data_IF_395685686329
#
_entry.id   IF_395685686329
#
_cell.length_a   1.000
_cell.length_b   1.000
_cell.length_c   1.000
_cell.angle_alpha   90.00
_cell.angle_beta   90.00
_cell.angle_gamma   90.00
#
_symmetry.space_group_name_H-M   'P 1'
#
loop_
_entity.id
_entity.type
_entity.pdbx_description
1 polymer ?
#
# COMPACT_ATOMS: atom_id res chain seq x y z
N UNK A 1 -5.55 -23.49 -17.29
CA UNK A 1 -5.05 -22.45 -18.42
C UNK A 1 -4.54 -21.24 -17.98
N UNK A 2 -2.85 -21.47 -17.46
CA UNK A 2 -2.32 -20.63 -17.03
C UNK A 2 -1.86 -19.78 -18.45
N UNK A 3 -2.57 -18.54 -18.53
CA UNK A 3 -2.52 -17.76 -19.89
C UNK A 3 -1.06 -17.21 -19.79
N UNK A 4 0.42 -17.33 -19.95
CA UNK A 4 1.78 -17.31 -20.25
C UNK A 4 1.05 -16.08 -21.46
N UNK A 5 0.75 -14.35 -20.09
CA UNK A 5 0.86 -13.50 -21.46
C UNK A 5 2.18 -13.34 -22.07
N UNK A 6 2.29 -13.11 -23.54
CA UNK A 6 3.65 -13.55 -24.52
C UNK A 6 4.25 -11.92 -24.19
N UNK A 7 5.50 -12.60 -23.31
CA UNK A 7 6.67 -11.89 -23.14
C UNK A 7 7.20 -10.95 -23.86
N UNK A 8 6.44 -10.69 -25.27
CA UNK A 8 7.27 -10.64 -26.71
C UNK A 8 6.47 -8.84 -27.04
N UNK A 9 5.56 -8.18 -25.89
CA UNK A 9 6.02 -6.67 -25.95
C UNK A 9 6.77 -6.57 -25.15
N UNK A 10 8.04 -7.17 -24.39
CA UNK A 10 8.76 -6.53 -23.76
C UNK A 10 9.62 -5.68 -24.48
N UNK A 11 9.82 -4.82 -25.31
CA UNK A 11 10.81 -3.64 -25.46
C UNK A 11 11.17 -2.78 -24.32
N UNK A 12 12.52 -2.73 -24.13
CA UNK A 12 12.90 -1.74 -23.31
C UNK A 12 12.18 -0.50 -23.15
N UNK A 13 11.65 -0.13 -24.20
CA UNK A 13 10.97 0.90 -24.43
C UNK A 13 9.64 1.20 -23.56
N UNK A 14 8.67 0.19 -24.05
CA UNK A 14 7.18 -0.40 -23.42
C UNK A 14 7.71 -0.31 -22.22
N UNK A 15 8.49 -1.14 -21.32
CA UNK A 15 9.14 -1.59 -19.95
C UNK A 15 9.39 -0.22 -19.12
N UNK A 16 9.98 0.79 -20.13
CA UNK A 16 10.00 1.53 -19.35
C UNK A 16 8.91 2.99 -19.00
N UNK A 17 7.98 2.95 -19.90
CA UNK A 17 6.86 3.94 -19.97
C UNK A 17 5.96 3.26 -18.94
N UNK A 18 5.85 1.67 -18.78
CA UNK A 18 4.71 1.04 -17.73
C UNK A 18 5.52 1.31 -16.78
N UNK A 19 6.53 1.25 -16.33
CA UNK A 19 7.32 1.66 -14.66
C UNK A 19 6.89 3.47 -14.71
N UNK A 20 7.22 4.53 -15.48
CA UNK A 20 7.10 5.56 -15.65
C UNK A 20 5.11 5.89 -15.53
N UNK A 21 4.12 5.14 -15.68
CA UNK A 21 3.10 5.57 -15.38
C UNK A 21 2.80 4.75 -14.43
N UNK A 22 3.65 3.49 -14.02
CA UNK A 22 3.33 2.95 -12.61
C UNK A 22 3.50 3.67 -10.95
N UNK A 23 5.07 4.70 -11.82
CA UNK A 23 5.38 5.35 -10.54
C UNK A 23 4.60 6.69 -10.25
N UNK A 24 4.17 7.33 -11.15
CA UNK A 24 3.39 8.76 -11.78
C UNK A 24 1.88 8.48 -10.80
N UNK A 25 1.44 7.09 -11.34
CA UNK A 25 0.23 6.44 -9.91
C UNK A 25 0.25 6.21 -8.92
N UNK A 26 1.40 5.98 -8.82
CA UNK A 26 2.29 5.77 -7.00
C UNK A 26 2.39 6.67 -6.13
N UNK A 27 2.93 7.62 -6.72
CA UNK A 27 3.18 8.81 -6.33
C UNK A 27 2.00 9.81 -6.16
N UNK A 28 0.89 9.76 -7.13
CA UNK A 28 -0.33 10.10 -6.83
C UNK A 28 -1.28 9.90 -5.69
N UNK A 29 -0.89 8.30 -5.40
CA UNK A 29 -1.70 7.55 -4.22
C UNK A 29 -1.21 7.35 -2.80
N UNK A 30 -0.23 7.69 -3.04
CA UNK A 30 0.72 7.94 -1.78
C UNK A 30 1.28 9.68 -1.08
N UNK A 31 1.33 10.58 -2.26
CA UNK A 31 2.12 11.54 -1.59
C UNK A 31 1.28 12.92 -1.78
N UNK A 32 0.66 13.03 -3.21
CA UNK A 32 -0.86 13.81 -3.47
C UNK A 32 -1.40 13.67 -1.92
N UNK A 33 -2.12 14.94 -1.39
CA UNK A 33 -3.56 14.69 -0.13
C UNK A 33 -4.58 14.87 -0.73
N UNK A 34 -4.93 14.77 -2.08
CA UNK A 34 -6.08 14.63 -2.72
C UNK A 34 -6.55 13.52 -2.94
N UNK A 35 -5.68 12.55 -2.95
CA UNK A 35 -6.00 10.84 -3.63
C UNK A 35 -5.92 10.12 -2.50
N UNK A 36 -6.30 9.27 -2.78
CA UNK A 36 -7.06 7.87 -2.03
C UNK A 36 -6.47 7.52 -1.27
N UNK A 37 -5.65 8.23 -0.15
CA UNK A 37 -5.25 8.12 0.89
C UNK A 37 -5.85 7.41 2.03
N UNK A 38 -7.44 7.91 2.02
CA UNK A 38 -8.64 7.22 2.96
C UNK A 38 -8.49 5.70 3.35
N UNK A 39 -8.43 5.15 1.78
CA UNK A 39 -8.69 3.87 1.58
C UNK A 39 -7.42 3.00 2.17
N UNK A 40 -6.47 3.62 1.88
CA UNK A 40 -4.50 3.42 1.74
C UNK A 40 -5.03 3.28 3.30
N UNK A 41 -4.87 3.89 3.72
CA UNK A 41 -4.89 4.02 5.58
C UNK A 41 -6.08 2.82 5.87
N UNK A 42 -6.85 3.05 5.72
CA UNK A 42 -8.37 1.81 5.77
C UNK A 42 -8.24 0.71 5.98
N UNK A 43 -7.87 0.76 4.52
CA UNK A 43 -8.25 -0.88 3.93
C UNK A 43 -6.56 -1.58 3.64
N UNK A 44 -6.46 -2.60 4.88
CA UNK A 44 -5.20 -3.81 4.08
C UNK A 44 -5.39 -4.28 3.13
N UNK A 45 -5.98 -4.17 2.34
CA UNK A 45 -7.04 -4.74 0.87
C UNK A 45 -5.50 -3.36 -0.13
N UNK A 46 -6.10 -2.26 0.35
CA UNK A 46 -5.08 -1.41 -0.43
C UNK A 46 -3.93 -1.06 -0.02
N UNK A 47 -3.41 -1.25 1.25
CA UNK A 47 -2.00 -1.47 1.37
C UNK A 47 -1.27 -2.16 0.46
N UNK A 48 -2.15 -3.89 0.33
CA UNK A 48 -1.24 -5.16 0.09
C UNK A 48 -0.61 -4.46 -1.70
N UNK A 49 -2.06 -3.98 -2.29
CA UNK A 49 -2.25 -3.54 -3.64
C UNK A 49 -0.87 -3.03 -4.00
N UNK A 50 -0.61 -1.58 -2.95
CA UNK A 50 -0.21 -0.70 -3.71
C UNK A 50 1.87 -1.19 -2.97
N UNK A 51 1.50 -1.76 -2.19
CA UNK A 51 2.88 -2.76 -1.90
C UNK A 51 3.49 -3.81 -3.01
N UNK A 52 2.17 -4.82 -3.85
CA UNK A 52 2.28 -5.29 -4.87
C UNK A 52 3.09 -4.21 -6.01
N UNK A 53 2.61 -3.27 -6.14
CA UNK A 53 2.86 -2.73 -7.19
C UNK A 53 4.06 -1.88 -7.36
N UNK A 54 4.58 -1.39 -6.10
CA UNK A 54 6.01 -0.53 -5.36
C UNK A 54 7.15 -2.10 -6.33
N UNK A 55 6.76 -3.18 -5.58
CA UNK A 55 7.69 -4.62 -5.79
C UNK A 55 7.46 -4.52 -7.04
N UNK A 56 7.07 -4.43 -8.08
CA UNK A 56 6.75 -4.77 -9.63
C UNK A 56 7.38 -3.62 -10.36
N UNK A 57 7.17 -2.61 -9.08
CA UNK A 57 8.50 -1.15 -9.96
C UNK A 57 10.12 -1.68 -10.22
N UNK A 58 10.24 -2.26 -8.90
CA UNK A 58 11.17 -2.77 -8.62
C UNK A 58 11.80 -4.07 -9.78
N UNK A 59 11.10 -4.68 -9.70
CA UNK A 59 11.24 -5.88 -10.91
C UNK A 59 11.31 -5.54 -12.52
N UNK A 60 10.43 -4.32 -12.95
CA UNK A 60 10.61 -3.97 -14.37
C UNK A 60 12.04 -3.31 -13.90
N UNK A 61 12.03 -2.14 -13.18
CA UNK A 61 13.59 -1.31 -12.72
C UNK A 61 14.53 -2.77 -13.28
N UNK A 62 14.91 -3.46 -12.46
CA UNK A 62 15.81 -4.64 -12.21
C UNK A 62 15.81 -5.05 -14.22
N UNK A 63 14.91 -5.49 -14.79
CA UNK A 63 14.51 -6.24 -16.31
C UNK A 63 15.30 -4.65 -17.23
N UNK A 64 14.93 -3.53 -16.54
CA UNK A 64 15.46 -2.15 -17.06
C UNK A 64 17.38 -2.42 -17.62
N UNK A 65 18.00 -2.48 -16.49
CA UNK A 65 18.82 -1.95 -15.98
C UNK A 65 19.89 -3.55 -16.30
N UNK A 66 19.47 -4.70 -16.70
CA UNK A 66 19.69 -5.53 -17.66
C UNK A 66 19.60 -5.59 -19.27
N UNK A 67 18.70 -4.93 -19.55
CA UNK A 67 18.68 -4.08 -20.86
C UNK A 67 19.39 -3.19 -20.88
N UNK A 68 20.49 -2.60 -20.54
CA UNK A 68 21.45 -1.35 -20.34
C UNK A 68 22.58 -1.73 -21.29
N UNK A 69 23.42 -2.89 -21.31
CA UNK A 69 24.44 -3.46 -22.20
C UNK A 69 23.94 -3.59 -23.99
N UNK A 70 22.69 -3.63 -23.67
CA UNK A 70 22.19 -3.64 -25.14
C UNK A 70 22.20 -2.62 -25.58
N UNK A 71 22.52 -1.50 -25.17
CA UNK A 71 21.95 0.25 -26.10
C UNK A 71 23.69 0.33 -26.29
N UNK A 72 23.86 0.27 -27.79
CA UNK A 72 25.07 0.70 -28.65
C UNK A 72 24.99 1.97 -28.44
N UNK A 73 24.79 3.12 -28.15
CA UNK A 73 24.61 4.45 -28.24
C UNK A 73 25.16 4.77 -26.69
N UNK A 74 26.17 5.20 -26.47
CA UNK A 74 26.74 5.53 -25.53
C UNK A 74 25.84 6.69 -24.57
N UNK A 75 25.39 7.65 -25.38
CA UNK A 75 24.70 8.53 -24.82
C UNK A 75 23.13 8.49 -24.50
N UNK A 76 22.75 7.85 -24.91
CA UNK A 76 21.19 7.00 -24.47
C UNK A 76 21.15 5.80 -23.39
N UNK A 77 22.74 5.49 -23.31
CA UNK A 77 22.72 5.04 -22.24
C UNK A 77 23.21 5.68 -20.91
N UNK A 78 23.92 6.37 -20.89
CA UNK A 78 24.16 7.51 -19.59
C UNK A 78 22.66 7.94 -19.19
N UNK A 79 21.91 8.72 -20.37
CA UNK A 79 20.96 9.33 -20.18
C UNK A 79 19.39 8.19 -19.57
N UNK A 80 19.59 6.93 -19.97
CA UNK A 80 18.75 5.83 -19.47
C UNK A 80 19.43 5.42 -17.90
N UNK A 81 20.52 5.38 -17.46
CA UNK A 81 21.13 5.30 -16.24
C UNK A 81 21.06 6.43 -15.03
N UNK A 82 20.76 7.67 -15.76
CA UNK A 82 20.72 8.65 -15.29
C UNK A 82 19.28 8.44 -14.37
N UNK A 83 18.19 8.36 -15.25
CA UNK A 83 16.93 8.39 -15.08
C UNK A 83 16.41 6.91 -14.60
N UNK A 84 17.34 5.78 -14.49
CA UNK A 84 17.00 4.16 -13.99
C UNK A 84 16.98 5.06 -12.35
N UNK A 85 18.37 5.81 -12.02
CA UNK A 85 18.71 6.11 -10.84
C UNK A 85 17.73 6.68 -10.02
N UNK A 86 17.38 7.87 -10.79
CA UNK A 86 16.24 8.86 -10.25
C UNK A 86 15.13 7.92 -9.78
N UNK A 87 14.35 6.80 -10.57
CA UNK A 87 13.03 5.85 -10.75
C UNK A 87 13.76 5.08 -9.35
N UNK A 88 14.74 4.61 -9.10
CA UNK A 88 15.62 3.89 -7.97
C UNK A 88 14.68 4.87 -6.68
N UNK A 89 15.73 6.02 -6.71
CA UNK A 89 15.07 6.75 -5.44
C UNK A 89 13.94 7.33 -5.37
N UNK A 90 12.88 7.34 -6.33
CA UNK A 90 11.78 7.21 -6.04
C UNK A 90 10.78 6.13 -5.90
N UNK A 91 11.20 5.21 -6.03
CA UNK A 91 10.66 3.70 -5.52
C UNK A 91 10.95 3.29 -3.95
N UNK A 92 12.21 4.30 -3.59
CA UNK A 92 12.60 3.62 -2.02
C UNK A 92 11.69 4.98 -1.32
N UNK A 93 11.67 6.24 -1.86
CA UNK A 93 10.96 7.07 -0.79
C UNK A 93 9.36 6.50 -1.12
N UNK A 94 8.75 6.04 -2.12
CA UNK A 94 7.28 5.16 -2.15
C UNK A 94 7.39 4.00 -1.20
N UNK A 95 8.24 3.13 -1.03
CA UNK A 95 8.25 2.05 -0.49
C UNK A 95 8.44 3.02 1.11
N UNK A 96 9.33 3.64 1.72
CA UNK A 96 9.96 4.53 3.15
C UNK A 96 8.08 5.04 3.49
N UNK A 97 7.26 5.83 2.50
CA UNK A 97 6.12 5.92 2.68
C UNK A 97 5.26 5.19 2.97
N UNK A 98 4.83 4.11 2.45
CA UNK A 98 4.24 3.07 2.36
C UNK A 98 4.37 2.42 3.80
N UNK A 99 6.42 2.56 4.38
CA UNK A 99 6.05 1.26 5.15
C UNK A 99 5.34 2.84 6.92
N UNK A 100 5.51 4.02 6.74
CA UNK A 100 4.97 4.45 7.13
C UNK A 100 3.49 4.55 7.53
N UNK A 101 2.72 4.89 6.45
CA UNK A 101 1.53 4.06 6.50
C UNK A 101 0.90 2.91 7.12
N UNK A 102 1.82 2.11 7.37
CA UNK A 102 1.55 0.62 7.19
C UNK A 102 1.48 0.51 9.02
N UNK A 103 2.94 1.25 9.34
CA UNK A 103 3.32 1.26 10.79
C UNK A 103 2.01 2.10 11.17
N UNK A 104 1.58 3.38 11.06
CA UNK A 104 0.18 3.94 11.43
C UNK A 104 -0.71 3.65 11.35
N UNK A 105 -1.25 2.46 10.42
CA UNK A 105 -2.34 2.06 10.21
C UNK A 105 -2.19 0.52 11.39
N UNK A 106 -1.53 0.29 11.81
CA UNK A 106 -1.06 -1.00 12.77
C UNK A 106 -1.02 -0.61 14.13
N UNK A 107 -0.64 0.71 14.36
CA UNK A 107 -0.22 1.50 15.40
C UNK A 107 -1.57 2.22 15.92
N UNK A 108 -2.00 2.62 14.96
CA UNK A 108 -3.88 2.39 15.26
C UNK A 108 -4.39 0.89 15.72
N UNK A 109 -4.21 0.65 16.77
CA UNK A 109 -5.43 -0.09 17.14
C UNK A 109 -6.75 0.32 16.86
N UNK A 110 -7.34 0.10 15.75
CA UNK A 110 -8.85 0.40 15.75
C UNK A 110 -9.52 0.17 16.58
N UNK A 111 -10.16 1.65 17.27
CA UNK A 111 -10.86 1.31 18.51
C UNK A 111 -12.73 0.78 17.57
N UNK A 112 -12.72 0.46 16.87
CA UNK A 112 -13.74 -0.05 16.09
C UNK A 112 -13.91 -1.25 17.12
N UNK A 113 -14.42 -0.71 18.53
CA UNK A 113 -15.47 -0.98 19.31
C UNK A 113 -17.13 -1.48 18.07
N UNK A 114 -16.69 -2.65 17.73
CA UNK A 114 -17.76 -3.62 16.81
C UNK A 114 -18.27 -4.56 18.25
N UNK A 115 -18.03 -3.94 19.36
CA UNK A 115 -18.03 -5.33 20.34
C UNK A 115 -18.87 -4.52 21.86
N UNK A 116 -19.25 -3.29 21.78
CA UNK A 116 -19.42 -2.83 23.49
C UNK A 116 -20.68 -2.63 22.94
N UNK A 117 -21.83 -2.73 21.95
CA UNK A 117 -23.08 -1.79 21.98
C UNK A 117 -24.08 -3.52 22.82
N UNK A 118 -23.63 -4.54 22.55
CA UNK A 118 -24.58 -5.59 23.40
C UNK A 118 -24.34 -5.89 24.22
N UNK A 119 -23.62 -5.83 25.12
CA UNK A 119 -22.99 -6.14 26.02
C UNK A 119 -23.44 -4.91 27.66
N UNK A 120 -23.69 -3.68 27.65
CA UNK A 120 -23.96 -2.76 28.56
C UNK A 120 -25.60 -2.99 28.75
N UNK A 121 -26.19 -3.57 28.16
CA UNK A 121 -27.84 -3.26 28.30
C UNK A 121 -27.76 -4.44 29.61
N UNK A 122 -26.96 -5.76 29.10
CA UNK A 122 -27.39 -6.61 30.28
C UNK A 122 -27.08 -6.86 32.06
N UNK A 123 -25.80 -5.60 31.74
CA UNK A 123 -25.58 -5.26 33.25
C UNK A 123 -26.51 -4.56 34.13
N UNK A 124 -27.47 -3.59 33.39
CA UNK A 124 -28.08 -2.78 33.94
C UNK A 124 -29.22 -3.34 35.10
N UNK A 125 -29.97 -4.16 34.15
CA UNK A 125 -31.40 -4.90 35.05
C UNK A 125 -30.94 -5.80 36.05
N UNK A 126 -29.70 -6.31 36.55
CA UNK A 126 -30.07 -7.39 37.52
C UNK A 126 -29.12 -6.82 39.14
N UNK A 127 -29.72 -5.32 39.73
CA UNK A 127 -29.51 -5.04 40.74
C UNK A 127 -30.95 -4.54 40.94
N UNK A 128 -32.25 -4.63 40.28
CA UNK A 128 -33.76 -4.36 41.57
C UNK A 128 -33.93 -6.03 42.46
N UNK A 129 -32.88 -6.65 43.03
CA UNK A 129 -33.83 -7.41 43.52
C UNK A 129 -33.72 -8.13 45.13
N UNK A 130 -33.00 -6.97 45.29
CA UNK A 130 -32.43 -7.20 46.96
C UNK A 130 -32.61 -6.01 47.86
N UNK A 131 -34.01 -5.66 47.92
CA UNK A 131 -34.42 -4.31 48.92
C UNK A 131 -35.84 -4.59 49.28
N UNK A 132 -36.15 -5.73 49.84
CA UNK A 132 -37.60 -5.94 50.56
C UNK A 132 -37.42 -7.30 51.41
N UNK A 133 -36.54 -7.65 52.37
CA UNK A 133 -36.95 -7.80 53.57
C UNK A 133 -35.93 -7.90 54.68
N UNK A 134 -36.80 -6.91 55.47
CA UNK A 134 -36.83 -6.56 56.97
C UNK A 134 -37.45 -5.58 57.47
N UNK A 135 -39.08 -5.29 57.74
CA UNK A 135 -39.37 -4.88 58.73
C UNK A 135 -40.06 -5.29 59.79
N UNK A 136 -39.71 -5.82 60.46
CA UNK A 136 -40.35 -6.50 62.21
C UNK A 136 -41.23 -5.66 62.86
N UNK A 137 -42.00 -6.02 62.84
CA UNK A 137 -43.18 -5.18 64.18
C UNK A 137 -44.11 -6.90 64.55
#
# INVERSE_FOLDING_TARGET
MARKLPESYASPDITLVNLTHLLARLENNLISPSADLKLVHRSPYHRARVGANIEYSRTLLMKLELSLPNIKIQARKVSLQTNLAHKRQQIKALKARLDEITAIAEAEPDTQTFSNHISAAAKMCRSSANEGRRNKR
#
